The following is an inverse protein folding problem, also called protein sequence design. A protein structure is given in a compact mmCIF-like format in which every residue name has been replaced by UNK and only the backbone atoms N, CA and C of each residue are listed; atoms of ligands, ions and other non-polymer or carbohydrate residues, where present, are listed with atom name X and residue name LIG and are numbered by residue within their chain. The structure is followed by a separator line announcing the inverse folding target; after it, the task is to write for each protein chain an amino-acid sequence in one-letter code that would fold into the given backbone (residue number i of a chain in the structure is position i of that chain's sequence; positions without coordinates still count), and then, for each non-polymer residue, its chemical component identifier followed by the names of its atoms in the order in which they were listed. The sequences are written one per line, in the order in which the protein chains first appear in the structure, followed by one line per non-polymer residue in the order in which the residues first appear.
data_IF_907308464423
#
_entry.id   IF_907308464423
#
_cell.length_a   1.000
_cell.length_b   1.000
_cell.length_c   1.000
_cell.angle_alpha   90.00
_cell.angle_beta   90.00
_cell.angle_gamma   90.00
#
_symmetry.space_group_name_H-M   'P 1'
#
loop_
_entity.id
_entity.type
_entity.pdbx_description
1 polymer ?
#
# COMPACT_ATOMS: atom_id res chain seq x y z
N UNK A 1 -0.37 11.00 10.03
CA UNK A 1 -1.38 12.42 9.02
C UNK A 1 -2.03 13.06 9.42
N UNK A 2 -2.19 13.05 10.67
CA UNK A 2 -2.38 14.21 11.81
C UNK A 2 -1.60 15.39 12.01
N UNK A 3 -0.22 15.11 11.72
CA UNK A 3 0.37 15.76 11.70
C UNK A 3 0.79 16.98 10.87
N UNK A 4 0.64 16.36 9.15
CA UNK A 4 0.24 16.56 8.15
C UNK A 4 -0.94 17.60 7.77
N UNK A 5 -1.70 17.24 8.57
CA UNK A 5 -3.32 17.90 8.42
C UNK A 5 -2.86 19.72 8.81
N UNK A 6 -2.26 19.90 10.16
CA UNK A 6 -1.80 21.08 11.30
C UNK A 6 -0.62 21.78 10.38
N UNK A 7 0.13 21.11 9.64
CA UNK A 7 0.87 22.11 8.37
C UNK A 7 -0.04 22.36 6.91
N UNK A 8 -0.62 21.74 6.60
CA UNK A 8 -1.32 21.97 5.30
C UNK A 8 -1.88 23.24 5.62
N UNK A 9 -2.92 23.53 6.67
CA UNK A 9 -3.68 24.44 7.27
C UNK A 9 -3.50 25.45 7.30
N UNK A 10 -1.69 25.78 7.50
CA UNK A 10 -0.58 26.46 7.82
C UNK A 10 0.09 26.86 6.78
N UNK A 11 0.11 26.48 5.38
CA UNK A 11 0.50 26.71 4.47
C UNK A 11 -0.39 27.43 3.65
N UNK A 12 -1.82 26.74 3.87
CA UNK A 12 -3.33 27.18 2.96
C UNK A 12 -4.07 26.89 3.84
N UNK A 13 -5.22 27.77 4.13
CA UNK A 13 -6.53 27.52 4.89
C UNK A 13 -7.62 27.30 4.04
N UNK A 14 -7.38 27.01 2.83
CA UNK A 14 -8.53 26.43 2.23
C UNK A 14 -8.11 25.00 2.11
N UNK A 15 -7.30 24.07 2.24
CA UNK A 15 -7.13 23.03 2.06
C UNK A 15 -8.05 22.01 3.37
N UNK A 16 -8.78 21.16 2.92
CA UNK A 16 -9.81 20.51 3.71
C UNK A 16 -9.06 18.91 3.90
N UNK A 17 -8.55 18.31 5.00
CA UNK A 17 -8.11 16.67 4.60
C UNK A 17 -9.73 16.02 5.95
N UNK A 18 -9.69 15.15 4.61
CA UNK A 18 -11.01 14.44 5.37
C UNK A 18 -10.41 12.61 5.66
N UNK A 19 -10.69 12.30 6.53
CA UNK A 19 -9.92 11.18 7.11
C UNK A 19 -11.38 9.81 6.68
N UNK A 20 -10.83 9.20 6.27
CA UNK A 20 -12.07 7.60 5.74
C UNK A 20 -11.09 6.54 7.03
N UNK A 21 -12.30 5.93 7.18
CA UNK A 21 -11.40 4.35 8.16
C UNK A 21 -12.04 3.32 6.63
N UNK A 22 -10.61 2.65 6.80
CA UNK A 22 -10.45 1.59 6.00
C UNK A 22 -11.52 0.46 6.84
N UNK A 23 -12.16 -0.10 6.13
CA UNK A 23 -12.91 -1.40 5.90
C UNK A 23 -12.23 -2.37 6.82
N UNK A 24 -12.75 -2.85 8.01
CA UNK A 24 -12.56 -3.32 9.42
C UNK A 24 -10.86 -4.84 8.54
N UNK A 25 -11.75 -5.83 7.69
CA UNK A 25 -11.07 -6.92 6.88
C UNK A 25 -10.15 -6.55 5.87
N UNK A 26 -9.54 -4.80 5.46
CA UNK A 26 -8.54 -4.20 4.61
C UNK A 26 -7.90 -3.32 5.53
N UNK A 27 -8.00 -3.45 6.59
CA UNK A 27 -7.04 -2.30 7.92
C UNK A 27 -5.62 -2.88 7.44
N UNK A 28 -5.30 -4.28 7.47
CA UNK A 28 -4.04 -4.32 7.79
C UNK A 28 -3.68 -4.77 6.66
N UNK A 29 -3.98 -4.27 5.19
CA UNK A 29 -3.20 -3.96 4.05
C UNK A 29 -2.17 -2.74 3.96
N UNK A 30 -1.26 -2.76 3.84
CA UNK A 30 -0.38 -2.02 3.69
C UNK A 30 0.63 -2.36 2.39
N UNK A 31 0.66 -1.52 1.22
CA UNK A 31 1.76 -1.56 0.39
C UNK A 31 3.04 -1.81 0.72
N UNK A 32 3.93 -1.59 1.59
CA UNK A 32 5.29 -1.80 1.87
C UNK A 32 5.29 -3.38 2.07
N UNK A 33 4.26 -4.09 3.27
CA UNK A 33 3.88 -5.13 3.28
C UNK A 33 3.81 -6.45 2.29
N UNK A 34 2.78 -5.80 1.22
CA UNK A 34 2.48 -6.33 0.28
C UNK A 34 3.83 -6.62 -0.86
N UNK A 35 4.45 -5.89 -0.83
CA UNK A 35 5.43 -5.77 -1.62
C UNK A 35 6.52 -6.36 -0.75
N UNK A 36 7.12 -6.50 0.29
CA UNK A 36 7.42 -7.94 0.74
C UNK A 36 7.60 -8.92 0.99
N UNK A 37 5.70 -9.12 0.92
CA UNK A 37 5.45 -10.96 0.75
C UNK A 37 6.09 -11.30 -0.77
N UNK A 38 5.55 -10.18 -1.48
CA UNK A 38 6.55 -10.36 -3.30
C UNK A 38 7.33 -10.93 -3.19
N UNK A 39 8.61 -10.00 -2.67
CA UNK A 39 10.02 -10.13 -3.12
C UNK A 39 10.66 -11.35 -2.08
N UNK A 40 9.67 -12.12 -1.17
CA UNK A 40 10.04 -13.60 -0.34
C UNK A 40 9.03 -14.61 -1.35
N UNK A 41 8.70 -14.36 -2.81
CA UNK A 41 8.42 -15.18 -3.88
C UNK A 41 6.85 -15.70 -2.90
N UNK A 42 6.21 -14.85 -1.57
CA UNK A 42 4.56 -15.14 -1.52
C UNK A 42 3.88 -14.78 -1.97
N UNK A 43 2.47 -15.49 -2.74
CA UNK A 43 1.36 -15.20 -3.12
C UNK A 43 0.55 -13.40 -2.46
N UNK A 44 0.16 -12.72 -3.46
CA UNK A 44 -0.47 -12.05 -3.02
C UNK A 44 -1.47 -11.43 -4.07
N UNK A 45 -2.06 -12.52 -4.30
CA UNK A 45 -3.33 -12.36 -5.39
C UNK A 45 -4.71 -12.13 -4.50
N UNK A 46 -4.38 -12.41 -3.27
CA UNK A 46 -6.08 -11.80 -2.15
C UNK A 46 -5.85 -10.47 -1.72
N UNK A 47 -4.68 -9.85 -1.95
CA UNK A 47 -4.14 -8.37 -1.81
C UNK A 47 -3.99 -7.45 -2.57
N UNK A 48 -4.17 -7.76 -3.45
CA UNK A 48 -4.06 -6.89 -4.75
C UNK A 48 -4.95 -7.27 -6.23
N UNK A 49 -5.17 -6.41 -6.50
CA UNK A 49 -5.82 -6.39 -8.41
C UNK A 49 -4.81 -7.17 -8.94
N UNK A 50 -5.49 -8.33 -10.07
CA UNK A 50 -4.74 -8.92 -11.05
C UNK A 50 -3.99 -7.97 -11.56
N UNK A 51 -3.90 -7.09 -12.34
CA UNK A 51 -2.39 -6.01 -13.06
C UNK A 51 -1.20 -6.15 -11.91
N UNK A 52 -1.80 -5.62 -10.52
CA UNK A 52 -0.81 -5.13 -9.79
C UNK A 52 0.06 -6.68 -9.29
N UNK A 53 -0.87 -7.66 -9.90
CA UNK A 53 0.17 -9.03 -9.06
C UNK A 53 0.62 -9.46 -10.45
N UNK A 54 0.49 -8.87 -11.57
CA UNK A 54 1.41 -9.30 -12.63
C UNK A 54 2.59 -8.38 -12.55
N UNK A 55 2.41 -7.18 -12.10
CA UNK A 55 3.33 -5.88 -12.03
C UNK A 55 4.58 -6.56 -11.00
N UNK A 56 3.75 -6.59 -10.12
CA UNK A 56 4.96 -7.39 -9.05
C UNK A 56 5.69 -8.67 -8.89
N UNK A 57 5.01 -9.75 -9.88
CA UNK A 57 5.40 -10.83 -10.48
C UNK A 57 6.73 -10.22 -11.09
N UNK A 58 6.62 -9.70 -12.37
CA UNK A 58 7.55 -8.72 -13.46
C UNK A 58 8.70 -8.12 -12.14
N UNK A 59 8.07 -7.45 -11.66
CA UNK A 59 9.48 -6.30 -10.47
C UNK A 59 10.29 -7.48 -9.64
N UNK A 60 9.75 -8.48 -9.48
CA UNK A 60 10.26 -9.41 -8.11
C UNK A 60 10.08 -11.02 -8.36
N UNK A 61 10.08 -11.32 -9.88
CA UNK A 61 9.71 -12.96 -10.07
C UNK A 61 11.14 -13.56 -9.35
N UNK A 62 10.98 -14.80 -9.79
CA UNK A 62 11.47 -15.64 -8.76
C UNK A 62 13.13 -15.77 -8.35
N UNK A 63 13.14 -15.12 -6.89
CA UNK A 63 14.76 -15.12 -6.31
C UNK A 63 14.41 -16.46 -5.69
N UNK A 64 14.28 -18.28 -6.22
CA UNK A 64 14.89 -19.46 -5.87
C UNK A 64 14.46 -20.26 -6.91
N UNK A 65 15.90 -20.42 -7.50
CA UNK A 65 16.71 -21.44 -8.29
C UNK A 65 18.03 -21.27 -7.72
N UNK A 66 17.95 -21.94 -6.77
CA UNK A 66 19.46 -22.03 -6.07
C UNK A 66 19.37 -23.11 -4.75
#
# INVERSE_FOLDING_TARGET
EFQMVGMNRALDDKIETVFLMADARRQAIASKLVKEIARLGGDVTKFVPAPVNTALRERFGPALTR
#
